data_IF_569677996276
#
_entry.id   IF_569677996276
#
_cell.length_a   1.000
_cell.length_b   1.000
_cell.length_c   1.000
_cell.angle_alpha   90.00
_cell.angle_beta   90.00
_cell.angle_gamma   90.00
#
_symmetry.space_group_name_H-M   'P 1'
#
loop_
_entity.id
_entity.type
_entity.pdbx_description
1 polymer ?
#
# COMPACT_ATOMS: atom_id res chain seq x y z
N UNK A 1 10.47 -7.06 -11.28
CA UNK A 1 9.21 -7.67 -10.47
C UNK A 1 9.82 -7.87 -9.45
N UNK A 2 8.61 -7.59 -8.35
CA UNK A 2 9.26 -8.17 -6.71
C UNK A 2 8.90 -9.70 -6.63
N UNK A 3 9.36 -10.15 -5.72
CA UNK A 3 8.64 -11.90 -5.88
C UNK A 3 8.78 -12.41 -4.55
N UNK A 4 7.07 -12.65 -3.58
CA UNK A 4 7.88 -12.88 -2.52
C UNK A 4 8.00 -14.39 -2.16
N UNK A 5 9.35 -14.55 -1.83
CA UNK A 5 9.80 -16.20 -1.65
C UNK A 5 9.70 -16.23 -0.06
N UNK A 6 9.40 -16.98 0.04
CA UNK A 6 9.65 -18.04 2.11
C UNK A 6 10.29 -16.92 2.54
N UNK A 7 11.56 -17.00 2.65
CA UNK A 7 12.51 -16.45 3.31
C UNK A 7 12.07 -14.64 3.16
N UNK A 8 11.77 -14.03 1.84
CA UNK A 8 11.74 -12.82 2.22
C UNK A 8 9.78 -12.81 2.92
N UNK A 9 8.79 -13.51 2.79
CA UNK A 9 7.47 -13.52 3.56
C UNK A 9 8.28 -13.32 5.07
N UNK A 10 9.28 -14.40 5.68
CA UNK A 10 9.41 -14.38 6.45
C UNK A 10 10.46 -12.99 7.50
N UNK A 11 11.23 -12.87 6.76
CA UNK A 11 12.03 -11.67 6.96
C UNK A 11 11.01 -10.33 6.97
N UNK A 12 10.46 -10.26 6.25
CA UNK A 12 9.67 -8.47 6.62
C UNK A 12 8.39 -9.31 6.98
N UNK A 13 7.79 -10.00 7.45
CA UNK A 13 6.57 -10.12 8.91
C UNK A 13 7.55 -10.28 9.98
N UNK A 14 8.75 -10.65 10.24
CA UNK A 14 9.30 -10.54 11.55
C UNK A 14 9.78 -8.83 11.84
N UNK A 15 10.27 -8.18 10.57
CA UNK A 15 10.55 -6.86 10.93
C UNK A 15 9.05 -5.80 10.83
N UNK A 16 7.92 -6.34 10.23
CA UNK A 16 6.54 -5.86 10.30
C UNK A 16 6.02 -5.50 12.14
N UNK A 17 6.33 -7.11 12.54
CA UNK A 17 5.65 -7.50 14.23
C UNK A 17 6.57 -6.96 14.75
N UNK A 18 7.68 -6.27 14.88
CA UNK A 18 8.79 -5.60 15.80
C UNK A 18 8.87 -4.08 15.87
N UNK A 19 8.10 -3.67 14.92
CA UNK A 19 8.05 -2.27 14.81
C UNK A 19 6.81 -1.93 14.50
N UNK A 20 6.76 -0.32 14.68
CA UNK A 20 4.89 0.28 14.82
C UNK A 20 4.99 0.99 13.66
N UNK A 21 5.16 0.77 13.13
CA UNK A 21 5.78 1.68 11.72
C UNK A 21 4.47 1.70 10.49
N UNK A 22 4.32 0.98 10.40
CA UNK A 22 2.51 0.70 9.65
C UNK A 22 1.62 1.59 10.83
N UNK A 23 1.29 1.33 11.81
CA UNK A 23 0.34 2.00 12.82
C UNK A 23 0.84 3.43 12.81
N UNK A 24 2.30 3.62 12.60
CA UNK A 24 2.12 5.36 12.77
C UNK A 24 2.16 5.87 11.35
N UNK A 25 2.07 5.11 10.66
CA UNK A 25 1.64 5.75 8.86
C UNK A 25 0.30 5.46 9.02
N UNK A 26 0.04 4.98 9.26
CA UNK A 26 -1.91 4.83 9.11
C UNK A 26 -2.54 5.90 10.63
N UNK A 27 -1.87 6.32 11.35
CA UNK A 27 -2.26 7.41 12.03
C UNK A 27 -2.09 8.88 11.07
N UNK A 28 -0.87 9.09 10.54
CA UNK A 28 -0.47 10.03 9.44
C UNK A 28 -1.48 9.91 8.49
N UNK A 29 -2.21 8.81 8.19
CA UNK A 29 -2.59 9.05 6.83
C UNK A 29 -4.54 9.06 7.41
N UNK A 30 -4.75 9.21 8.50
CA UNK A 30 -6.19 9.18 9.50
C UNK A 30 -6.95 10.56 9.05
N UNK A 31 -5.93 11.61 9.08
CA UNK A 31 -7.10 12.81 9.08
C UNK A 31 -7.27 12.80 7.48
N UNK A 32 -7.06 11.81 6.60
CA UNK A 32 -7.69 12.11 4.94
C UNK A 32 -8.12 11.17 4.62
N UNK A 33 -8.83 10.31 5.73
CA UNK A 33 -9.64 9.11 5.90
C UNK A 33 -10.92 9.39 6.62
N UNK A 34 -11.92 8.62 5.97
CA UNK A 34 -13.20 8.56 6.77
C UNK A 34 -13.73 7.60 7.19
N UNK A 35 -14.30 7.03 8.36
CA UNK A 35 -14.91 6.35 9.02
C UNK A 35 -15.79 5.22 8.11
N UNK A 36 -16.50 6.10 7.20
CA UNK A 36 -17.28 4.92 6.33
C UNK A 36 -16.70 4.71 4.63
N UNK A 37 -15.37 5.17 4.69
CA UNK A 37 -14.57 5.33 3.56
C UNK A 37 -14.73 4.00 2.89
N UNK A 38 -14.62 3.40 1.74
CA UNK A 38 -13.88 2.04 1.24
C UNK A 38 -12.80 2.63 0.59
N UNK A 39 -11.61 1.30 1.31
CA UNK A 39 -10.27 2.09 0.75
C UNK A 39 -9.88 0.72 -0.02
N UNK A 40 -8.82 0.86 -1.30
CA UNK A 40 -8.05 0.29 -1.60
C UNK A 40 -6.64 0.33 -1.17
N UNK A 41 -6.01 -0.80 -0.53
CA UNK A 41 -4.50 -0.52 -0.37
C UNK A 41 -4.08 -1.63 -1.78
N UNK A 42 -3.41 -0.44 -2.07
CA UNK A 42 -3.26 -0.94 -3.60
C UNK A 42 -1.41 -1.70 -3.47
N UNK A 43 -1.16 -2.81 -4.17
CA UNK A 43 0.04 -3.77 -3.82
C UNK A 43 -0.01 -4.01 -2.17
N UNK A 44 -0.50 -4.59 -1.57
CA UNK A 44 -0.54 -4.58 0.10
C UNK A 44 0.92 -5.43 0.61
N UNK A 45 0.97 -6.23 -0.20
CA UNK A 45 2.22 -6.95 0.26
C UNK A 45 1.59 -7.68 1.53
N UNK A 46 2.21 -8.52 2.65
CA UNK A 46 1.62 -8.92 3.67
C UNK A 46 0.40 -8.24 4.36
N UNK A 47 -0.44 -7.05 4.05
CA UNK A 47 -0.95 -6.34 4.46
C UNK A 47 -1.08 -5.76 6.06
N UNK A 48 -0.20 -5.57 6.63
CA UNK A 48 -0.02 -4.83 7.59
C UNK A 48 -0.10 -3.82 7.63
N UNK A 49 -0.07 -2.88 6.65
CA UNK A 49 -0.49 -1.30 6.52
C UNK A 49 -2.60 -1.51 6.10
N UNK A 50 -2.83 -2.60 6.13
CA UNK A 50 -4.42 -2.88 5.43
C UNK A 50 -4.56 -2.87 7.01
N UNK A 51 -4.25 -4.02 8.23
CA UNK A 51 -4.88 -4.58 9.33
C UNK A 51 -4.82 -2.95 10.07
N UNK A 52 -3.46 -2.26 9.83
CA UNK A 52 -3.94 -0.93 10.84
C UNK A 52 -3.95 -0.01 10.11
N UNK A 53 -4.98 -0.12 8.94
CA UNK A 53 -6.05 0.73 8.61
C UNK A 53 -7.53 0.40 9.18
N UNK A 54 -7.85 -0.83 9.31
CA UNK A 54 -8.76 -1.17 9.53
C UNK A 54 -9.67 -0.21 10.48
N UNK A 55 -8.85 -0.15 11.81
CA UNK A 55 -10.05 0.93 12.27
C UNK A 55 -10.29 1.65 11.99
N UNK A 56 -9.80 2.50 10.98
CA UNK A 56 -9.66 3.86 10.72
C UNK A 56 -10.87 4.10 9.72
N UNK A 57 -10.78 3.25 9.01
CA UNK A 57 -12.34 2.89 7.69
C UNK A 57 -13.62 1.79 7.73
N UNK A 58 -14.13 2.25 7.23
CA UNK A 58 -15.07 1.27 7.00
C UNK A 58 -15.19 -0.28 6.68
N UNK A 59 -14.06 -0.01 5.06
CA UNK A 59 -13.56 -1.37 4.83
C UNK A 59 -12.58 -1.08 3.41
N UNK A 60 -11.33 -2.29 4.01
CA UNK A 60 -10.62 -2.03 3.53
C UNK A 60 -10.03 -3.19 2.43
N UNK A 61 -9.74 -3.00 1.07
CA UNK A 61 -9.90 -3.62 -0.08
C UNK A 61 -8.28 -4.45 -0.36
N UNK A 62 -7.96 -4.99 0.33
CA UNK A 62 -6.15 -5.35 0.15
C UNK A 62 -5.69 -6.16 -0.86
N UNK A 63 -5.34 -5.19 -2.24
CA UNK A 63 -4.68 -5.94 -3.33
C UNK A 63 -3.76 -6.34 -3.41
N UNK A 64 -3.83 -7.41 -3.49
CA UNK A 64 -1.71 -7.80 -4.13
C UNK A 64 -2.03 -9.10 -4.82
N UNK A 65 -1.19 -9.35 -5.99
CA UNK A 65 -1.24 -9.95 -6.92
C UNK A 65 -0.43 -11.37 -6.62
N UNK A 66 0.28 -11.28 -5.60
CA UNK A 66 1.16 -13.05 -4.69
C UNK A 66 0.18 -13.44 -4.15
N UNK A 67 -0.28 -14.44 -4.07
CA UNK A 67 -1.51 -15.15 -3.06
C UNK A 67 -0.72 -15.83 -1.93
N UNK A 68 0.79 -15.90 -2.03
CA UNK A 68 1.41 -16.21 -0.86
C UNK A 68 1.65 -14.56 0.46
N UNK A 69 1.70 -13.85 -0.34
CA UNK A 69 1.60 -12.66 1.00
C UNK A 69 0.26 -12.51 1.28
N UNK A 70 -0.83 -12.69 0.64
CA UNK A 70 -2.19 -12.83 1.35
C UNK A 70 -2.05 -13.12 2.19
N UNK A 71 -1.67 -14.64 2.06
CA UNK A 71 -2.06 -15.92 2.64
C UNK A 71 -1.68 -15.04 4.27
N UNK A 72 -0.56 -14.34 4.21
CA UNK A 72 0.08 -13.97 5.77
C UNK A 72 -0.98 -12.90 5.97
N UNK A 73 -1.47 -12.48 5.38
CA UNK A 73 -2.53 -11.35 5.81
C UNK A 73 -4.03 -11.88 6.36
N UNK A 74 -4.36 -13.28 5.60
CA UNK A 74 -5.56 -14.07 6.04
C UNK A 74 -5.34 -14.88 7.05
N UNK A 75 -4.26 -14.93 7.70
CA UNK A 75 -3.98 -15.51 8.70
C UNK A 75 -4.18 -14.58 10.35
N UNK A 76 -3.46 -13.53 9.95
CA UNK A 76 -3.25 -12.12 10.99
C UNK A 76 -4.69 -11.73 11.09
N UNK A 77 -5.19 -11.48 9.97
CA UNK A 77 -7.15 -11.34 10.31
C UNK A 77 -7.73 -12.10 11.18
N UNK A 78 -7.74 -13.59 10.84
CA UNK A 78 -8.38 -14.16 11.74
C UNK A 78 -7.74 -14.50 13.16
N UNK A 79 -6.65 -14.02 13.24
CA UNK A 79 -5.98 -14.43 14.77
C UNK A 79 -6.67 -13.08 15.39
N UNK A 80 -6.89 -11.85 14.46
CA UNK A 80 -6.99 -10.45 15.52
C UNK A 80 -8.39 -10.19 15.29
N UNK A 81 -9.41 -11.05 14.97
CA UNK A 81 -10.89 -11.21 14.31
C UNK A 81 -11.40 -9.98 13.87
N UNK A 82 -10.75 -9.13 12.29
CA UNK A 82 -10.42 -8.33 11.85
C UNK A 82 -11.58 -8.83 10.61
N UNK A 83 -12.85 -7.71 10.88
CA UNK A 83 -13.64 -8.59 9.56
C UNK A 83 -13.85 -7.28 8.56
N UNK A 84 -13.47 -6.34 8.57
CA UNK A 84 -13.56 -5.23 7.72
C UNK A 84 -12.45 -5.21 6.51
N UNK A 85 -11.56 -6.01 6.85
CA UNK A 85 -10.72 -6.14 5.40
C UNK A 85 -10.76 -7.25 4.45
N UNK A 86 -10.96 -7.35 3.44
CA UNK A 86 -10.44 -7.99 2.35
C UNK A 86 -9.45 -7.99 1.33
N UNK A 87 -8.94 -9.73 1.56
CA UNK A 87 -7.70 -9.96 0.91
C UNK A 87 -8.09 -10.21 -0.66
N UNK A 88 -7.30 -9.31 -1.85
CA UNK A 88 -8.20 -9.51 -3.21
C UNK A 88 -6.90 -10.02 -3.97
N UNK A 89 -6.66 -10.76 -4.36
CA UNK A 89 -5.25 -11.98 -5.04
C UNK A 89 -5.67 -11.26 -6.46
N UNK A 90 -4.92 -10.12 -6.92
CA UNK A 90 -5.54 -9.54 -8.43
C UNK A 90 -3.86 -8.31 -8.62
N UNK A 91 -3.77 -8.50 -10.14
CA UNK A 91 -2.91 -7.35 -10.28
C UNK A 91 -4.13 -5.69 -10.27
N UNK A 92 -3.57 -4.99 -9.24
CA UNK A 92 -4.52 -3.83 -9.37
C UNK A 92 -4.22 -2.85 -10.35
N UNK A 93 -3.04 -3.09 -11.33
CA UNK A 93 -2.68 -2.02 -12.48
C UNK A 93 -4.34 -2.52 -13.46
N UNK A 94 -4.46 -3.92 -12.99
CA UNK A 94 -5.37 -4.18 -14.63
C UNK A 94 -6.86 -4.42 -14.17
N UNK A 95 -7.06 -4.45 -12.69
CA UNK A 95 -8.25 -4.35 -12.25
C UNK A 95 -9.53 -3.53 -12.44
N UNK A 96 -10.19 -4.03 -12.13
CA UNK A 96 -11.88 -2.88 -12.34
C UNK A 96 -12.57 -3.47 -10.94
N UNK A 97 -12.85 -2.47 -10.12
CA UNK A 97 -13.96 -2.89 -8.87
C UNK A 97 -14.96 -2.32 -9.55
N UNK A 98 -15.99 -3.13 -9.26
CA UNK A 98 -17.60 -2.78 -9.36
C UNK A 98 -18.40 -1.52 -8.89
N UNK A 99 -17.53 -0.85 -7.84
CA UNK A 99 -17.78 0.77 -7.21
C UNK A 99 -15.98 0.93 -6.92
N UNK A 100 -16.25 2.03 -7.67
CA UNK A 100 -14.61 2.84 -7.29
C UNK A 100 -14.76 3.14 -5.84
N UNK A 101 -13.49 3.15 -5.39
CA UNK A 101 -13.48 3.62 -3.81
C UNK A 101 -13.04 4.57 -3.46
N UNK A 102 -13.01 5.35 -2.25
CA UNK A 102 -13.62 6.64 -1.67
C UNK A 102 -12.28 7.09 -1.26
N UNK A 103 -11.20 5.97 -1.46
CA UNK A 103 -10.00 6.29 -1.23
C UNK A 103 -8.79 5.14 -1.68
N UNK A 104 -7.89 5.32 -2.28
CA UNK A 104 -6.38 4.51 -2.67
C UNK A 104 -5.01 4.82 -1.69
N UNK A 105 -4.89 3.50 -1.79
CA UNK A 105 -2.85 3.91 -0.60
C UNK A 105 -2.10 3.37 -1.63
N UNK A 106 -1.51 3.32 -1.99
CA UNK A 106 -0.15 2.95 -2.26
C UNK A 106 1.20 3.52 -1.68
N UNK A 107 1.29 2.36 -1.26
CA UNK A 107 2.66 2.01 -0.12
C UNK A 107 3.89 1.78 -0.83
N UNK A 108 4.89 2.45 -1.30
CA UNK A 108 5.99 2.61 -1.73
C UNK A 108 5.80 1.16 -3.01
N UNK A 109 4.37 1.12 -3.84
CA UNK A 109 3.99 0.52 -5.09
C UNK A 109 3.86 1.75 -6.25
N UNK A 110 4.12 0.86 -7.66
CA UNK A 110 3.83 1.77 -8.52
C UNK A 110 4.52 2.76 -8.82
N UNK A 111 4.68 3.15 -10.28
CA UNK A 111 5.28 4.52 -10.30
C UNK A 111 3.98 5.89 -10.13
N UNK A 112 4.30 7.46 -10.06
CA UNK A 112 3.11 8.46 -10.31
C UNK A 112 2.60 8.34 -11.27
N UNK A 113 3.00 7.71 -12.85
CA UNK A 113 2.12 7.66 -14.15
C UNK A 113 1.15 6.43 -13.30
N UNK A 114 1.76 5.43 -13.05
CA UNK A 114 1.15 4.17 -12.88
C UNK A 114 -0.38 4.87 -11.78
N UNK A 115 0.12 5.17 -10.31
CA UNK A 115 -0.89 5.34 -9.96
C UNK A 115 -2.36 6.69 -10.47
N UNK A 116 -1.71 7.67 -11.07
CA UNK A 116 -2.40 8.32 -11.61
C UNK A 116 -3.87 7.62 -12.72
N UNK A 117 -2.81 6.25 -13.70
CA UNK A 117 -4.38 5.92 -14.47
C UNK A 117 -4.68 4.98 -13.37
N UNK A 118 -4.45 4.26 -12.57
CA UNK A 118 -5.03 3.66 -11.61
C UNK A 118 -6.13 4.56 -10.92
N UNK A 119 -5.69 5.23 -10.04
CA UNK A 119 -6.37 6.02 -9.51
C UNK A 119 -8.02 6.66 -10.13
N UNK A 120 -7.25 7.68 -11.62
CA UNK A 120 -9.06 7.70 -12.21
C UNK A 120 -9.87 6.88 -12.32
N UNK A 121 -9.61 5.60 -12.59
CA UNK A 121 -10.62 3.81 -13.21
C UNK A 121 -10.72 3.90 -11.97
N UNK A 122 -10.39 3.63 -10.60
CA UNK A 122 -10.80 3.00 -9.98
C UNK A 122 -11.37 3.88 -8.48
N UNK A 123 -10.68 5.16 -8.06
CA UNK A 123 -10.96 6.06 -6.99
C UNK A 123 -11.77 6.89 -7.58
N UNK A 124 -12.85 7.63 -6.61
CA UNK A 124 -14.21 8.81 -6.60
C UNK A 124 -13.87 9.58 -5.80
N UNK A 125 -12.48 9.33 -5.03
CA UNK A 125 -11.94 10.21 -3.96
C UNK A 125 -10.30 10.57 -3.54
N UNK A 126 -9.82 10.34 -2.17
CA UNK A 126 -9.06 10.54 -1.68
C UNK A 126 -7.26 9.62 -2.55
N UNK A 127 -6.35 9.97 -2.95
CA UNK A 127 -5.51 9.16 -3.49
C UNK A 127 -4.31 9.66 -2.67
N UNK A 128 -3.61 8.03 -1.78
CA UNK A 128 -2.50 8.82 -0.82
C UNK A 128 -1.51 7.83 -1.91
N UNK A 129 -0.25 8.54 -1.70
CA UNK A 129 1.03 7.44 -2.05
C UNK A 129 2.02 8.34 -1.40
N UNK A 130 2.72 6.98 -0.62
CA UNK A 130 3.58 6.89 0.26
C UNK A 130 5.04 6.65 -1.19
N UNK A 131 5.73 7.37 -1.26
CA UNK A 131 6.79 7.42 -1.96
C UNK A 131 8.28 7.63 -1.08
N UNK A 132 9.53 6.52 -1.36
CA UNK A 132 10.67 7.07 -0.90
C UNK A 132 11.55 8.45 -0.92
N UNK A 133 11.75 8.86 -0.31
CA UNK A 133 12.96 9.53 0.00
C UNK A 133 14.51 9.10 -0.39
N UNK A 134 14.71 9.01 -1.57
CA UNK A 134 16.03 8.89 -1.94
C UNK A 134 17.04 9.58 -0.90
N UNK A 135 16.96 10.81 -0.45
CA UNK A 135 18.00 11.31 0.36
C UNK A 135 18.83 10.78 1.45
N UNK A 136 17.62 9.95 1.69
CA UNK A 136 17.41 9.60 3.77
C UNK A 136 18.28 7.75 3.59
N UNK A 137 17.57 6.93 3.46
CA UNK A 137 18.49 5.68 3.46
C UNK A 137 19.52 5.36 2.68
N UNK A 138 20.75 5.48 3.06
CA UNK A 138 21.82 4.58 2.47
C UNK A 138 22.66 3.83 3.34
N UNK A 139 21.76 2.43 3.61
CA UNK A 139 22.89 1.53 4.13
C UNK A 139 24.37 1.20 3.37
N UNK A 140 24.70 1.58 2.33
CA UNK A 140 25.88 1.92 0.99
C UNK A 140 25.84 2.99 0.99
N UNK A 141 27.53 3.46 0.87
CA UNK A 141 27.87 4.39 0.24
C UNK A 141 27.55 4.74 -0.96
N UNK A 142 26.95 3.81 -2.09
CA UNK A 142 27.00 4.11 -3.40
C UNK A 142 26.76 5.38 -4.03
N UNK A 143 26.41 6.28 -4.58
CA UNK A 143 25.60 7.02 -5.48
C UNK A 143 24.36 6.26 -6.11
N UNK A 144 23.57 5.79 -5.84
CA UNK A 144 22.47 5.25 -6.21
C UNK A 144 21.36 6.61 -7.51
N UNK A 145 21.43 6.09 -8.77
CA UNK A 145 20.43 6.81 -9.50
C UNK A 145 18.82 7.08 -8.74
N UNK A 146 18.53 8.27 -9.11
CA UNK A 146 17.07 8.35 -8.67
C UNK A 146 16.08 7.42 -9.09
N UNK A 147 15.52 6.68 -8.14
CA UNK A 147 15.02 5.75 -8.44
C UNK A 147 13.42 6.44 -9.11
N UNK A 148 12.77 5.27 -10.03
CA UNK A 148 11.54 5.92 -10.37
C UNK A 148 10.24 5.97 -9.29
N UNK A 149 10.78 5.70 -8.78
CA UNK A 149 9.73 6.03 -7.24
C UNK A 149 9.91 7.08 -6.34
N UNK A 150 10.83 7.89 -6.29
CA UNK A 150 11.05 8.77 -5.50
C UNK A 150 9.99 10.02 -5.06
N UNK A 151 10.41 10.71 -4.41
CA UNK A 151 9.70 11.72 -3.90
C UNK A 151 10.00 13.16 -5.13
N UNK A 152 10.97 13.06 -5.39
CA UNK A 152 11.67 14.22 -6.54
C UNK A 152 10.80 13.85 -8.27
N UNK A 153 10.86 12.27 -8.38
CA UNK A 153 10.19 11.84 -9.56
C UNK A 153 8.66 12.10 -9.43
N UNK A 154 8.08 12.05 -8.21
CA UNK A 154 6.63 11.94 -8.17
C UNK A 154 6.25 13.61 -8.30
N UNK A 155 6.67 14.74 -7.46
CA UNK A 155 6.79 16.06 -7.68
C UNK A 155 6.65 16.20 -9.18
N UNK A 156 7.83 15.92 -10.13
CA UNK A 156 8.17 16.09 -11.24
C UNK A 156 6.73 15.96 -11.97
N UNK A 157 6.48 14.52 -11.68
CA UNK A 157 5.63 14.20 -12.64
C UNK A 157 3.92 15.15 -12.56
N UNK A 158 3.93 15.35 -11.21
CA UNK A 158 2.80 16.10 -10.90
C UNK A 158 2.30 17.37 -11.26
N UNK A 159 3.58 17.87 -11.46
CA UNK A 159 4.21 19.62 -11.83
C UNK A 159 3.64 19.78 -13.33
N UNK A 160 4.22 18.52 -14.23
CA UNK A 160 3.65 18.41 -15.65
C UNK A 160 2.68 17.82 -16.06
N UNK A 161 1.49 17.87 -14.94
CA UNK A 161 0.32 17.43 -15.21
C UNK A 161 -1.04 19.12 -15.10
#
# INVERSE_FOLDING_TARGET
>A
MFEWTEKRVSFMADACERTDFHEKLAALLAPYLKRTDSVCDAGCGLGYLSLALSPLVGHVTAAERDDRALDVLRRQLARRDIRNVTPLCTDVLAYTPSEPFDAMVFCFFGSMEEIVAVARRQCRGTVLAIVRDDTCHRFSGAPREPGRHSFESACGYLERQ
#
